data_IF_525352149919
#
_entry.id   IF_525352149919
#
_cell.length_a   1.000
_cell.length_b   1.000
_cell.length_c   1.000
_cell.angle_alpha   90.00
_cell.angle_beta   90.00
_cell.angle_gamma   90.00
#
_symmetry.space_group_name_H-M   'P 1'
#
loop_
_entity.id
_entity.type
_entity.pdbx_description
1 polymer ?
#
# COMPACT_ATOMS: atom_id res chain seq x y z
N UNK A 1 -11.28 8.85 -5.67
CA UNK A 1 -9.63 9.41 -5.92
C UNK A 1 -8.78 8.82 -6.91
N UNK A 2 -8.28 9.76 -7.90
CA UNK A 2 -7.24 9.02 -9.06
C UNK A 2 -5.64 8.68 -8.09
N UNK A 3 -5.45 7.46 -8.84
CA UNK A 3 -4.19 6.80 -8.25
C UNK A 3 -2.83 7.67 -7.62
N UNK A 4 -2.41 8.64 -8.88
CA UNK A 4 -1.59 9.69 -8.93
C UNK A 4 -2.25 10.50 -7.68
N UNK A 5 -3.63 11.11 -7.55
CA UNK A 5 -3.82 12.14 -5.76
C UNK A 5 -3.45 10.98 -4.83
N UNK A 6 -3.84 10.28 -4.94
CA UNK A 6 -3.57 8.96 -3.79
C UNK A 6 -1.72 9.05 -3.16
N UNK A 7 -1.42 8.79 -4.51
CA UNK A 7 0.08 8.68 -4.80
C UNK A 7 0.65 9.63 -3.80
N UNK A 8 0.46 10.68 -4.51
CA UNK A 8 0.92 12.22 -3.77
C UNK A 8 0.58 12.30 -2.93
N UNK A 9 -0.52 12.09 -1.82
CA UNK A 9 -0.73 12.18 -0.44
C UNK A 9 0.25 11.65 0.44
N UNK A 10 0.59 10.26 -0.10
CA UNK A 10 1.78 9.28 0.69
C UNK A 10 2.70 9.57 0.01
N UNK A 11 3.17 10.11 -0.56
CA UNK A 11 4.75 10.83 -0.87
C UNK A 11 4.96 12.36 0.00
N UNK A 12 3.77 13.32 0.01
CA UNK A 12 3.62 14.19 1.19
C UNK A 12 3.78 13.78 2.49
N UNK A 13 3.21 12.62 3.25
CA UNK A 13 3.32 12.02 4.20
C UNK A 13 4.68 11.78 4.75
N UNK A 14 5.14 11.02 3.75
CA UNK A 14 6.42 10.55 3.97
C UNK A 14 7.59 11.60 4.17
N UNK A 15 7.76 12.83 2.79
CA UNK A 15 8.45 14.12 3.26
C UNK A 15 8.39 14.81 4.54
N UNK A 16 7.18 15.02 5.42
CA UNK A 16 6.59 15.59 6.33
C UNK A 16 7.80 14.52 7.67
N UNK A 17 7.07 12.87 7.32
CA UNK A 17 7.70 12.02 8.66
C UNK A 17 8.38 11.12 8.15
N UNK A 18 9.76 11.66 7.97
CA UNK A 18 11.07 10.41 7.05
C UNK A 18 11.20 9.38 7.67
N UNK A 19 10.87 9.54 8.97
CA UNK A 19 10.94 8.01 10.36
C UNK A 19 10.09 7.30 10.51
N UNK A 20 8.65 7.93 10.15
CA UNK A 20 7.30 7.09 10.48
C UNK A 20 7.09 5.85 9.60
N UNK A 21 6.27 4.75 10.04
CA UNK A 21 5.52 4.01 9.13
C UNK A 21 4.39 4.82 8.24
N UNK A 22 4.13 4.73 7.10
CA UNK A 22 3.42 4.98 6.13
C UNK A 22 2.61 3.75 5.44
N UNK A 23 1.56 3.64 6.35
CA UNK A 23 0.26 1.85 6.12
C UNK A 23 -0.64 2.80 5.27
N UNK A 24 -0.35 1.95 3.91
CA UNK A 24 -1.44 1.50 3.15
C UNK A 24 -2.24 0.82 3.56
N UNK A 25 -3.53 1.34 3.70
CA UNK A 25 -4.32 0.63 4.53
C UNK A 25 -5.75 -0.05 4.00
N UNK A 26 -6.98 0.36 4.28
CA UNK A 26 -8.15 0.63 3.80
C UNK A 26 -8.05 0.72 1.91
N UNK A 27 -9.13 -0.12 1.25
CA UNK A 27 -9.63 0.21 0.37
C UNK A 27 -8.34 -0.33 -1.09
N UNK A 28 -7.49 -1.15 -0.40
CA UNK A 28 -6.03 -1.39 -1.60
C UNK A 28 -6.96 -2.96 -2.20
N UNK A 29 -8.35 -3.39 -2.02
CA UNK A 29 -8.50 -4.27 -2.97
C UNK A 29 -9.73 -3.24 -4.11
N UNK A 30 -9.72 -2.42 -3.67
CA UNK A 30 -10.37 -1.34 -5.25
C UNK A 30 -8.89 -0.89 -5.92
N UNK A 31 -7.73 -1.02 -5.45
CA UNK A 31 -6.78 -0.52 -6.37
C UNK A 31 -5.93 -1.27 -6.93
N UNK A 32 -5.67 -0.95 -8.26
CA UNK A 32 -4.69 -1.85 -9.37
C UNK A 32 -3.91 -2.01 -8.58
N UNK A 33 -2.78 -2.84 -9.07
CA UNK A 33 -1.31 -3.62 -8.79
C UNK A 33 -0.46 -2.14 -9.12
N UNK A 34 -0.32 -1.42 -10.10
CA UNK A 34 0.27 -0.10 -10.68
C UNK A 34 -0.46 0.97 -9.96
N UNK A 35 -1.47 0.80 -9.40
CA UNK A 35 -1.99 1.97 -8.32
C UNK A 35 -1.19 1.68 -6.75
N UNK A 36 -0.86 0.38 -6.55
CA UNK A 36 -0.51 0.21 -5.65
C UNK A 36 1.15 0.26 -5.42
N UNK A 37 1.37 -0.13 -6.46
CA UNK A 37 2.93 0.16 -6.94
C UNK A 37 3.33 1.70 -6.54
N UNK A 38 2.84 2.52 -7.15
CA UNK A 38 2.89 3.84 -7.17
C UNK A 38 3.13 3.89 -5.61
N UNK A 39 2.17 3.55 -4.78
CA UNK A 39 2.44 3.82 -3.10
C UNK A 39 2.81 3.36 -3.08
N UNK A 40 3.65 2.29 -3.12
CA UNK A 40 4.83 1.85 -2.54
C UNK A 40 6.25 3.15 -2.90
N UNK A 41 6.36 2.97 -4.03
CA UNK A 41 7.59 3.96 -4.83
C UNK A 41 6.83 5.49 -4.23
N UNK A 42 6.23 5.70 -3.74
CA UNK A 42 5.49 7.10 -2.85
C UNK A 42 5.88 7.08 -1.60
N UNK A 43 6.41 6.36 -0.68
CA UNK A 43 6.80 6.31 0.22
C UNK A 43 6.09 5.17 1.43
N UNK A 44 4.79 4.72 1.24
CA UNK A 44 4.38 3.55 1.85
C UNK A 44 5.45 2.19 2.15
N UNK A 45 5.50 2.21 3.08
CA UNK A 45 6.23 0.76 3.99
C UNK A 45 5.65 0.05 4.50
N UNK A 46 4.05 0.31 5.15
CA UNK A 46 3.32 -1.15 5.64
C UNK A 46 1.97 -1.32 5.18
N UNK A 47 1.67 -2.63 5.36
CA UNK A 47 0.29 -3.02 4.59
C UNK A 47 -0.74 -3.89 5.99
N UNK A 48 -1.58 -3.89 5.71
CA UNK A 48 -2.37 -5.00 6.55
C UNK A 48 -1.83 -6.36 5.79
N UNK A 49 -2.41 -7.31 6.88
CA UNK A 49 -1.86 -8.58 5.86
C UNK A 49 -3.24 -9.58 6.88
N UNK A 50 -3.90 -10.19 5.70
CA UNK A 50 -5.08 -10.87 6.34
C UNK A 50 -6.25 -10.92 5.51
N UNK A 51 -7.81 -11.71 5.89
CA UNK A 51 -8.72 -12.12 5.18
C UNK A 51 -9.45 -10.44 5.17
N UNK A 52 -9.66 -10.10 7.19
CA UNK A 52 -10.51 -8.84 6.72
C UNK A 52 -9.71 -7.98 7.63
N UNK A 53 -10.26 -6.69 7.68
CA UNK A 53 -10.16 -5.30 8.36
C UNK A 53 -10.64 -5.42 9.36
N UNK A 54 -11.31 -4.13 9.70
CA UNK A 54 -12.09 -3.99 10.75
C UNK A 54 -13.80 -4.45 10.28
N UNK A 55 -14.56 -4.43 9.45
CA UNK A 55 -15.61 -4.78 8.90
C UNK A 55 -15.43 -5.27 7.01
N UNK A 56 -14.45 -5.35 6.67
CA UNK A 56 -14.61 -5.03 5.13
C UNK A 56 -13.19 -6.02 4.85
N UNK A 57 -13.66 -7.04 3.43
CA UNK A 57 -12.67 -7.72 2.77
C UNK A 57 -11.24 -6.78 2.87
N UNK A 58 -9.53 -7.45 3.28
CA UNK A 58 -8.90 -7.43 2.86
C UNK A 58 -8.21 -7.84 1.44
N UNK A 59 -7.27 -7.51 0.65
CA UNK A 59 -6.31 -8.28 -0.03
C UNK A 59 -5.88 -9.26 0.49
N UNK A 60 -6.07 -10.69 0.12
CA UNK A 60 -5.62 -11.91 1.01
C UNK A 60 -4.21 -12.32 0.75
N UNK A 61 -3.40 -12.66 1.43
CA UNK A 61 -2.42 -13.02 1.85
C UNK A 61 -1.23 -13.53 0.58
N UNK A 62 -1.96 -14.02 -0.07
CA UNK A 62 -1.21 -14.87 -1.61
C UNK A 62 -1.29 -13.34 -2.93
N UNK A 63 -2.44 -12.61 -2.75
CA UNK A 63 -2.19 -11.47 -4.09
C UNK A 63 -0.97 -10.66 -3.39
N UNK A 64 -1.32 -10.36 -2.05
CA UNK A 64 0.08 -9.18 -1.56
C UNK A 64 1.33 -9.38 -1.68
N UNK A 65 1.50 -11.71 -1.30
CA UNK A 65 3.07 -11.85 -1.42
C UNK A 65 3.42 -11.75 -3.12
N UNK A 66 2.39 -11.98 -4.25
CA UNK A 66 2.84 -11.96 -5.50
C UNK A 66 3.47 -10.92 -6.02
N UNK A 67 2.17 -9.58 -5.51
CA UNK A 67 2.62 -8.53 -5.95
C UNK A 67 4.12 -7.99 -5.58
N UNK A 68 4.49 -8.21 -4.38
CA UNK A 68 5.96 -7.77 -4.00
C UNK A 68 6.89 -8.21 -4.11
N UNK A 69 6.42 -9.92 -4.57
CA UNK A 69 7.50 -10.46 -5.50
C UNK A 69 7.88 -9.78 -6.94
N UNK A 70 6.85 -9.24 -7.65
CA UNK A 70 6.70 -8.42 -8.80
C UNK A 70 7.72 -7.18 -8.62
N UNK A 71 7.76 -6.95 -7.70
CA UNK A 71 7.89 -5.22 -7.27
C UNK A 71 9.07 -5.69 -6.84
N UNK A 72 9.84 -6.53 -6.22
CA UNK A 72 11.23 -6.94 -5.53
C UNK A 72 11.17 -5.64 -4.20
N UNK A 73 9.95 -5.95 -3.51
CA UNK A 73 10.08 -5.20 -2.11
C UNK A 73 10.03 -6.44 -1.00
N UNK A 74 10.67 -6.25 -0.45
CA UNK A 74 10.81 -7.46 0.85
C UNK A 74 9.77 -6.84 2.26
N UNK A 75 9.15 -7.44 3.02
CA UNK A 75 8.64 -7.58 4.02
C UNK A 75 9.42 -7.78 4.92
N UNK A 76 9.74 -6.72 5.85
CA UNK A 76 10.68 -6.61 7.07
C UNK A 76 10.04 -6.31 8.08
#
# INVERSE_FOLDING_TARGET
>A
MAAIEFARLIAVARILMPTSYVRLSAGRENMSDEAQALCFLAGANSIFIGDELLTTNNPGKDKDAALFERLGVRLV
#
